data_IF_950144759691
#
_entry.id   IF_950144759691
#
_cell.length_a   1.000
_cell.length_b   1.000
_cell.length_c   1.000
_cell.angle_alpha   90.00
_cell.angle_beta   90.00
_cell.angle_gamma   90.00
#
_symmetry.space_group_name_H-M   'P 1'
#
loop_
_entity.id
_entity.type
_entity.pdbx_description
1 polymer ?
#
# COMPACT_ATOMS: atom_id res chain seq x y z
N UNK A 1 18.27 -8.27 -51.08
CA UNK A 1 18.51 -7.54 -50.16
C UNK A 1 17.76 -6.28 -49.96
N UNK A 2 17.18 -6.09 -48.89
CA UNK A 2 16.10 -5.05 -48.83
C UNK A 2 16.90 -4.17 -48.06
N UNK A 3 16.57 -2.33 -48.60
CA UNK A 3 16.62 -0.99 -48.51
C UNK A 3 16.81 -0.65 -46.74
N UNK A 4 17.69 -0.07 -46.53
CA UNK A 4 17.89 0.84 -45.89
C UNK A 4 16.59 1.77 -45.72
N UNK A 5 15.85 1.75 -44.59
CA UNK A 5 14.80 3.04 -44.02
C UNK A 5 15.61 3.26 -42.68
N UNK A 6 16.18 4.68 -43.15
CA UNK A 6 15.91 6.15 -41.40
C UNK A 6 14.48 5.73 -41.22
N UNK A 7 13.95 5.83 -40.09
CA UNK A 7 12.94 7.18 -39.66
C UNK A 7 13.11 7.41 -38.16
N UNK A 8 14.02 8.04 -37.85
CA UNK A 8 13.64 8.85 -36.43
C UNK A 8 12.48 9.85 -36.49
N UNK A 9 11.71 9.36 -35.41
CA UNK A 9 10.27 10.37 -35.43
C UNK A 9 10.17 10.58 -33.56
N UNK A 10 11.06 11.70 -32.73
CA UNK A 10 10.80 12.12 -31.91
C UNK A 10 9.13 13.05 -31.66
N UNK A 11 8.75 12.53 -30.60
CA UNK A 11 7.13 13.06 -30.76
C UNK A 11 6.73 12.20 -29.35
N UNK A 12 6.39 12.74 -27.88
CA UNK A 12 5.80 13.51 -27.55
C UNK A 12 4.26 13.42 -27.30
N UNK A 13 3.99 13.13 -25.99
CA UNK A 13 2.84 12.58 -25.55
C UNK A 13 2.78 12.06 -24.33
N UNK A 14 2.95 12.81 -23.07
CA UNK A 14 2.66 12.72 -21.86
C UNK A 14 1.09 13.26 -21.61
N UNK A 15 0.46 12.30 -21.26
CA UNK A 15 -0.87 12.66 -20.75
C UNK A 15 -1.20 11.69 -19.95
N UNK A 16 -0.90 11.54 -18.98
CA UNK A 16 -0.86 11.07 -17.27
C UNK A 16 -2.46 12.26 -16.85
N UNK A 17 -3.57 11.47 -17.61
CA UNK A 17 -4.97 11.76 -16.57
C UNK A 17 -5.11 11.57 -15.30
N UNK A 18 -4.85 12.37 -14.35
CA UNK A 18 -4.86 12.53 -12.90
C UNK A 18 -6.80 12.32 -13.04
N UNK A 19 -6.98 11.39 -12.42
CA UNK A 19 -8.26 11.40 -11.57
C UNK A 19 -8.19 12.48 -10.65
N UNK A 20 -8.86 13.78 -10.58
CA UNK A 20 -9.61 14.79 -9.62
C UNK A 20 -10.05 14.05 -8.60
N UNK A 21 -9.69 13.79 -7.14
CA UNK A 21 -9.98 13.31 -6.05
C UNK A 21 -10.74 14.98 -5.99
N UNK A 22 -12.12 14.89 -6.34
CA UNK A 22 -13.41 15.09 -5.25
C UNK A 22 -14.76 14.88 -5.06
N UNK A 23 -14.42 14.04 -4.03
CA UNK A 23 -15.79 13.92 -3.37
C UNK A 23 -15.26 14.46 -1.88
N UNK A 24 -16.05 15.83 -1.50
CA UNK A 24 -15.88 16.56 -0.87
C UNK A 24 -16.89 15.69 0.07
N UNK A 25 -16.41 15.13 1.22
CA UNK A 25 -17.43 14.47 2.23
C UNK A 25 -17.33 15.44 3.35
N UNK A 26 -18.58 16.69 2.97
CA UNK A 26 -19.43 17.18 3.72
C UNK A 26 -20.43 17.26 4.08
N UNK A 27 -20.31 16.23 5.99
CA UNK A 27 -21.27 16.08 6.31
C UNK A 27 -20.82 15.92 8.39
N UNK A 28 -21.49 16.84 8.71
CA UNK A 28 -21.08 17.11 9.76
C UNK A 28 -21.74 16.41 10.72
N UNK A 29 -20.68 15.77 12.09
CA UNK A 29 -21.47 15.23 13.02
C UNK A 29 -22.23 14.06 12.97
N UNK A 30 -20.84 12.29 12.92
CA UNK A 30 -21.37 11.34 13.57
C UNK A 30 -21.19 10.98 14.83
N UNK A 31 -22.54 10.74 15.34
CA UNK A 31 -22.30 10.96 17.28
C UNK A 31 -21.05 9.69 17.76
N UNK A 32 -20.66 10.17 19.03
CA UNK A 32 -19.50 9.34 19.37
C UNK A 32 -19.91 8.06 19.97
N UNK A 33 -19.40 6.64 19.07
CA UNK A 33 -19.46 5.64 18.80
C UNK A 33 -18.31 5.25 19.74
N UNK A 34 -18.29 5.20 21.08
CA UNK A 34 -17.55 4.37 21.81
C UNK A 34 -17.30 2.89 21.54
N UNK A 35 -16.26 2.44 20.08
CA UNK A 35 -16.17 1.16 20.25
C UNK A 35 -15.69 0.36 21.68
N UNK A 36 -16.31 -0.38 22.37
CA UNK A 36 -15.06 -1.04 23.47
C UNK A 36 -14.23 -1.55 22.73
N UNK A 37 -13.09 -1.69 22.61
CA UNK A 37 -11.61 -3.21 22.90
C UNK A 37 -11.02 -2.68 21.72
N UNK A 38 -10.62 -1.89 20.70
CA UNK A 38 -9.70 -1.61 19.93
C UNK A 38 -8.69 -0.70 20.90
N UNK A 39 -8.58 -1.13 22.35
CA UNK A 39 -7.22 -0.48 22.45
C UNK A 39 -5.87 -1.16 21.55
N UNK A 40 -5.69 -0.31 20.79
CA UNK A 40 -5.03 0.00 19.78
C UNK A 40 -3.44 -0.13 20.56
N UNK A 41 -2.96 -2.05 20.45
CA UNK A 41 -1.93 -2.20 20.86
C UNK A 41 -0.64 -1.58 20.08
N UNK A 42 -0.34 -0.22 20.45
CA UNK A 42 0.20 0.68 20.11
C UNK A 42 1.57 -0.32 20.80
N UNK A 43 2.72 -0.68 19.70
CA UNK A 43 4.17 -1.29 20.32
C UNK A 43 4.67 -0.90 21.45
N UNK A 44 5.41 -2.04 22.30
CA UNK A 44 5.92 -1.17 23.66
C UNK A 44 6.96 0.14 22.97
N UNK A 45 6.58 1.62 23.34
CA UNK A 45 7.35 2.24 23.08
C UNK A 45 6.97 3.67 22.23
N UNK A 46 5.77 3.11 21.75
CA UNK A 46 4.91 4.27 20.83
C UNK A 46 4.23 5.23 21.52
N UNK A 47 4.12 4.93 22.89
CA UNK A 47 3.47 5.93 23.73
C UNK A 47 4.34 7.06 24.48
N UNK A 48 5.57 7.00 23.99
CA UNK A 48 6.70 7.99 24.31
C UNK A 48 7.38 8.97 23.58
N UNK A 49 6.97 8.61 22.25
CA UNK A 49 7.48 9.48 21.21
C UNK A 49 6.74 10.68 20.74
N UNK A 50 7.23 11.75 20.14
CA UNK A 50 6.65 12.80 19.72
C UNK A 50 5.83 12.78 18.88
N UNK A 51 4.44 13.40 19.05
CA UNK A 51 3.56 12.75 17.54
C UNK A 51 4.57 13.07 15.95
N UNK A 52 5.33 14.50 15.65
CA UNK A 52 5.81 14.28 14.57
C UNK A 52 6.62 12.71 13.89
N UNK A 53 6.91 12.40 14.92
CA UNK A 53 8.14 10.97 14.89
C UNK A 53 6.77 9.49 14.87
N UNK A 54 5.98 9.67 15.68
CA UNK A 54 5.26 8.89 15.65
C UNK A 54 4.64 9.10 13.89
N UNK A 55 3.80 10.17 13.90
CA UNK A 55 3.33 10.47 12.68
C UNK A 55 4.12 9.58 11.19
N UNK A 56 5.43 10.17 11.55
CA UNK A 56 6.62 9.80 10.32
C UNK A 56 6.52 8.52 9.83
N UNK A 57 6.66 7.34 11.67
CA UNK A 57 6.83 5.76 11.54
C UNK A 57 5.56 5.14 10.91
N UNK A 58 4.28 5.67 11.90
CA UNK A 58 3.08 4.94 10.90
C UNK A 58 3.03 5.27 9.46
N UNK A 59 3.16 6.65 8.84
CA UNK A 59 3.45 6.40 7.03
C UNK A 59 4.27 5.51 6.80
N UNK A 60 5.16 5.38 7.00
CA UNK A 60 6.41 4.18 6.65
C UNK A 60 5.64 2.77 6.60
N UNK A 61 4.96 2.63 8.10
CA UNK A 61 4.53 1.09 7.83
C UNK A 61 3.56 1.00 7.01
N UNK A 62 2.34 2.28 7.16
CA UNK A 62 1.03 1.88 6.02
C UNK A 62 1.78 1.94 4.63
N UNK A 63 3.18 2.75 4.36
CA UNK A 63 3.50 2.48 2.72
C UNK A 63 4.21 1.66 2.88
N UNK A 64 4.66 0.42 3.61
CA UNK A 64 5.46 -0.81 3.19
C UNK A 64 3.75 -1.80 3.40
N UNK A 65 2.83 -1.47 3.89
CA UNK A 65 1.61 -2.28 3.99
C UNK A 65 0.70 -2.42 2.65
N UNK A 66 0.66 -1.46 2.02
CA UNK A 66 0.27 -1.22 0.96
C UNK A 66 1.08 -1.70 -0.23
N UNK A 67 2.45 -1.69 -0.28
CA UNK A 67 3.80 -2.51 -1.41
C UNK A 67 2.91 -3.55 -1.05
N UNK A 68 3.01 -4.44 -0.14
CA UNK A 68 2.66 -5.53 -0.20
C UNK A 68 1.46 -6.04 -0.73
N UNK A 69 0.29 -5.41 -0.68
CA UNK A 69 -1.23 -5.24 -0.65
C UNK A 69 -1.29 -5.57 -2.72
N UNK A 70 -0.64 -4.70 -2.76
CA UNK A 70 0.17 -4.39 -4.22
C UNK A 70 0.53 -5.62 -5.10
N UNK A 71 1.67 -5.62 -4.18
CA UNK A 71 2.26 -7.08 -4.61
C UNK A 71 1.28 -8.19 -4.82
N UNK A 72 0.53 -8.32 -3.98
CA UNK A 72 -0.54 -9.48 -3.99
C UNK A 72 -1.55 -9.12 -4.67
N UNK A 73 -1.98 -8.28 -4.94
CA UNK A 73 -3.04 -7.86 -6.07
C UNK A 73 -2.33 -8.26 -7.53
N UNK A 74 -1.04 -7.87 -7.73
CA UNK A 74 -0.24 -8.23 -9.29
C UNK A 74 -0.10 -9.63 -9.05
N UNK A 75 0.50 -10.49 -8.28
CA UNK A 75 0.41 -11.72 -8.37
C UNK A 75 -0.97 -12.59 -8.01
N UNK A 76 -2.20 -12.21 -7.87
CA UNK A 76 -3.30 -12.57 -7.89
C UNK A 76 -3.26 -12.58 -9.27
N UNK A 77 -3.74 -11.77 -9.96
CA UNK A 77 -4.21 -10.92 -11.15
C UNK A 77 -3.11 -12.19 -12.41
N UNK A 78 -2.00 -12.08 -12.07
CA UNK A 78 -1.22 -12.98 -12.51
C UNK A 78 -1.38 -14.83 -12.35
N UNK A 79 -1.97 -15.06 -11.45
CA UNK A 79 -2.10 -16.56 -11.36
C UNK A 79 -3.19 -17.47 -11.87
N UNK A 80 -2.64 -18.27 -12.98
CA UNK A 80 -3.07 -18.82 -13.63
C UNK A 80 -4.17 -19.98 -13.18
N UNK A 81 -3.34 -20.62 -11.87
CA UNK A 81 -3.99 -21.82 -11.54
C UNK A 81 -4.87 -21.49 -9.68
N UNK A 82 -4.84 -22.75 -9.13
CA UNK A 82 -5.28 -22.56 -7.96
C UNK A 82 -3.89 -22.46 -6.95
N UNK A 83 -2.96 -23.83 -7.30
CA UNK A 83 -1.52 -23.39 -6.38
C UNK A 83 -1.30 -22.00 -6.25
N UNK A 84 -0.95 -21.57 -7.94
CA UNK A 84 -0.25 -20.20 -8.22
C UNK A 84 -1.39 -19.10 -6.54
N UNK A 85 -2.86 -19.33 -6.98
CA UNK A 85 -2.93 -18.87 -6.24
C UNK A 85 -3.04 -18.44 -4.77
N UNK A 86 -3.05 -19.95 -3.89
CA UNK A 86 -2.67 -19.87 -2.63
C UNK A 86 -1.19 -19.64 -2.33
N UNK A 87 -0.08 -19.78 -3.73
CA UNK A 87 1.64 -19.17 -3.07
C UNK A 87 1.28 -17.60 -2.86
N UNK A 88 0.39 -16.69 -4.35
CA UNK A 88 0.81 -15.38 -3.66
C UNK A 88 0.03 -15.04 -1.91
N UNK A 89 -0.98 -15.88 -1.46
CA UNK A 89 -1.65 -15.65 0.01
C UNK A 89 -0.66 -15.41 0.72
N UNK A 90 0.00 -16.82 0.48
CA UNK A 90 0.88 -17.16 1.71
C UNK A 90 2.38 -16.17 1.79
N UNK A 91 2.65 -16.25 0.76
CA UNK A 91 3.86 -15.27 0.39
C UNK A 91 3.33 -13.22 0.87
N UNK A 92 2.31 -13.62 0.50
CA UNK A 92 1.72 -11.80 1.04
C UNK A 92 1.51 -12.01 2.49
N UNK A 93 1.12 -13.35 3.07
CA UNK A 93 0.99 -13.20 4.38
C UNK A 93 2.09 -13.27 5.27
N UNK A 94 3.49 -14.04 5.00
CA UNK A 94 4.44 -14.41 5.44
C UNK A 94 5.09 -12.51 5.17
N UNK A 95 5.03 -12.09 4.16
CA UNK A 95 5.55 -9.91 4.24
C UNK A 95 4.78 -9.58 5.12
N UNK A 96 3.35 -9.72 5.29
CA UNK A 96 2.81 -9.06 6.64
C UNK A 96 3.19 -9.43 7.69
N UNK A 97 3.63 -10.91 8.19
CA UNK A 97 3.76 -11.43 9.19
C UNK A 97 5.24 -10.60 9.57
N UNK A 98 6.61 -10.68 8.56
CA UNK A 98 7.36 -10.42 8.74
C UNK A 98 7.86 -8.82 9.23
N UNK A 99 6.98 -8.12 8.49
CA UNK A 99 6.48 -6.66 8.82
C UNK A 99 5.82 -6.06 10.23
N UNK A 100 5.40 -6.92 10.97
CA UNK A 100 4.63 -6.79 11.88
C UNK A 100 5.72 -7.49 12.94
N UNK A 101 6.27 -8.54 12.49
CA UNK A 101 7.36 -8.12 13.51
C UNK A 101 8.60 -7.68 13.87
N UNK A 102 8.89 -6.78 12.88
CA UNK A 102 10.03 -5.69 12.48
C UNK A 102 9.56 -4.44 13.17
N UNK A 103 8.13 -4.16 13.24
CA UNK A 103 7.35 -3.08 14.17
C UNK A 103 7.29 -3.21 15.36
N UNK A 104 7.08 -4.88 15.94
CA UNK A 104 7.08 -5.11 17.30
C UNK A 104 8.37 -5.00 18.10
N UNK A 105 9.43 -5.14 17.54
CA UNK A 105 10.94 -5.19 18.27
C UNK A 105 11.42 -3.51 18.29
N UNK A 106 11.65 -3.35 19.32
CA UNK A 106 11.79 -1.96 20.50
C UNK A 106 13.22 -1.22 19.56
#
# INVERSE_FOLDING_TARGET
MPKLLSVLAVGVGLAVAAPALAQTMSGPNGPNGSMPGMSGQMGPGMGRMPFPERRQRLLERLGREVAILQQEQACVQGAANPPALRNCREQARAQMMALHQQWRRP
#
